data_IF_497041070347
#
_entry.id   IF_497041070347
#
_cell.length_a   1.000
_cell.length_b   1.000
_cell.length_c   1.000
_cell.angle_alpha   90.00
_cell.angle_beta   90.00
_cell.angle_gamma   90.00
#
_symmetry.space_group_name_H-M   'P 1'
#
loop_
_entity.id
_entity.type
_entity.pdbx_description
1 polymer ?
#
# COMPACT_ATOMS: atom_id res chain seq x y z
N UNK A 1 32.83 30.85 41.45
CA UNK A 1 32.15 31.71 41.22
C UNK A 1 32.91 31.79 39.62
N UNK A 2 32.09 32.22 38.78
CA UNK A 2 32.72 32.03 36.71
C UNK A 2 32.10 30.59 36.60
N UNK A 3 30.88 30.63 35.40
CA UNK A 3 30.47 31.25 34.69
C UNK A 3 30.46 30.23 33.35
N UNK A 4 30.00 29.91 32.78
CA UNK A 4 28.96 30.07 30.85
C UNK A 4 27.80 29.00 30.84
N UNK A 5 27.16 29.56 30.30
CA UNK A 5 25.93 28.98 29.57
C UNK A 5 26.72 28.90 28.53
N UNK A 6 25.91 27.91 27.48
CA UNK A 6 25.53 28.47 25.99
C UNK A 6 25.77 27.10 25.11
N UNK A 7 24.67 26.66 24.64
CA UNK A 7 24.51 25.87 23.10
C UNK A 7 25.32 24.57 22.98
N UNK A 8 24.58 23.69 22.42
CA UNK A 8 24.44 23.39 20.84
C UNK A 8 23.60 22.30 20.77
N UNK A 9 22.26 22.65 20.00
CA UNK A 9 21.55 21.67 19.73
C UNK A 9 22.40 21.26 18.30
N UNK A 10 22.53 19.77 17.95
CA UNK A 10 22.70 19.27 17.10
C UNK A 10 23.21 17.57 16.91
N UNK A 11 22.09 16.77 16.63
CA UNK A 11 22.66 15.69 15.76
C UNK A 11 23.53 14.76 16.54
N UNK A 12 22.45 13.69 16.86
CA UNK A 12 22.80 12.02 16.51
C UNK A 12 22.22 11.14 16.90
N UNK A 13 20.51 11.46 16.03
CA UNK A 13 19.99 9.85 16.59
C UNK A 13 20.15 8.74 15.53
N UNK A 14 21.54 8.11 16.30
CA UNK A 14 21.99 7.53 14.79
C UNK A 14 22.46 6.48 15.57
N UNK A 15 22.40 6.07 16.86
CA UNK A 15 22.25 4.44 18.03
C UNK A 15 21.18 4.06 18.36
N UNK A 16 20.25 3.35 17.50
CA UNK A 16 19.59 2.08 17.82
C UNK A 16 19.03 1.35 16.61
N UNK A 17 20.13 0.55 15.87
CA UNK A 17 20.10 -0.36 14.90
C UNK A 17 21.18 -1.41 15.44
N UNK A 18 21.52 -2.12 16.40
CA UNK A 18 22.04 -3.46 16.37
C UNK A 18 21.34 -4.21 17.20
N UNK A 19 20.81 -3.80 18.23
CA UNK A 19 20.15 -5.08 18.94
C UNK A 19 18.80 -4.57 19.68
N UNK A 20 17.91 -5.56 19.09
CA UNK A 20 16.27 -5.68 20.06
C UNK A 20 15.14 -5.01 19.24
N UNK A 21 15.25 -5.53 18.20
CA UNK A 21 13.71 -5.70 17.44
C UNK A 21 13.35 -7.05 16.90
N UNK A 22 13.77 -7.94 17.72
CA UNK A 22 13.19 -9.59 17.33
C UNK A 22 12.09 -10.06 17.90
N UNK A 23 11.28 -9.33 18.03
CA UNK A 23 9.89 -9.53 18.96
C UNK A 23 8.64 -8.28 18.33
N UNK A 24 8.21 -8.46 17.57
CA UNK A 24 6.75 -7.54 16.87
C UNK A 24 6.69 -7.41 15.75
N UNK A 25 6.55 -8.38 14.70
CA UNK A 25 5.84 -8.09 13.34
C UNK A 25 4.90 -8.85 13.41
N UNK A 26 3.74 -9.05 14.55
CA UNK A 26 2.55 -10.09 14.08
C UNK A 26 1.92 -9.02 14.41
N UNK A 27 1.31 -7.88 14.62
CA UNK A 27 -0.01 -6.90 14.39
C UNK A 27 -0.65 -6.73 13.40
N UNK A 28 -1.24 -7.55 12.23
CA UNK A 28 -2.65 -7.97 11.67
C UNK A 28 -3.08 -8.51 12.75
N UNK A 29 -3.86 -8.27 13.93
CA UNK A 29 -4.55 -8.65 15.18
C UNK A 29 -4.21 -10.14 15.37
N UNK A 30 -4.21 -10.33 16.36
CA UNK A 30 -4.05 -11.32 17.59
C UNK A 30 -5.51 -10.96 18.43
N UNK A 31 -6.40 -11.40 17.75
CA UNK A 31 -7.72 -11.07 18.57
C UNK A 31 -7.72 -12.29 19.38
N UNK A 32 -7.28 -12.20 20.91
CA UNK A 32 -7.89 -13.51 21.65
C UNK A 32 -8.91 -12.96 22.63
N UNK A 33 -9.98 -13.31 21.61
CA UNK A 33 -11.13 -13.49 21.79
C UNK A 33 -12.41 -14.61 21.63
N UNK A 34 -12.23 -14.73 22.89
CA UNK A 34 -13.17 -16.36 23.09
C UNK A 34 -14.34 -15.76 21.97
N UNK A 35 -14.59 -17.13 21.05
CA UNK A 35 -15.58 -16.95 20.14
C UNK A 35 -16.63 -17.44 20.37
N UNK A 36 -17.39 -16.42 20.20
CA UNK A 36 -19.17 -16.35 20.34
C UNK A 36 -19.54 -17.32 19.13
N UNK A 37 -20.21 -18.36 19.39
CA UNK A 37 -20.65 -19.01 18.65
C UNK A 37 -21.73 -18.81 17.36
N UNK A 38 -21.64 -17.00 17.13
CA UNK A 38 -22.64 -16.93 16.51
C UNK A 38 -21.87 -16.02 15.47
N UNK A 39 -20.37 -15.84 15.25
CA UNK A 39 -19.49 -15.35 14.51
C UNK A 39 -19.56 -15.77 12.94
N UNK A 40 -20.19 -15.77 12.07
CA UNK A 40 -20.02 -15.75 10.54
C UNK A 40 -18.82 -15.66 9.85
N UNK A 41 -18.61 -16.70 9.95
CA UNK A 41 -16.78 -16.39 8.87
C UNK A 41 -17.05 -16.45 7.49
N UNK A 42 -16.57 -14.86 7.84
CA UNK A 42 -16.35 -14.05 6.65
C UNK A 42 -15.45 -15.04 5.75
N UNK A 43 -16.25 -15.60 4.63
CA UNK A 43 -15.48 -16.41 3.64
C UNK A 43 -14.66 -15.38 2.31
N UNK A 44 -13.79 -14.74 2.89
CA UNK A 44 -13.25 -14.11 1.73
C UNK A 44 -13.22 -14.84 0.55
N UNK A 45 -13.52 -14.17 -0.98
CA UNK A 45 -13.36 -14.67 -2.16
C UNK A 45 -11.74 -14.40 -2.43
N UNK A 46 -10.85 -15.46 -2.99
CA UNK A 46 -9.58 -15.24 -3.20
C UNK A 46 -9.48 -15.35 -4.54
N UNK A 47 -9.23 -14.66 -5.32
CA UNK A 47 -9.59 -14.00 -7.39
C UNK A 47 -7.76 -14.18 -7.71
N UNK A 48 -7.46 -13.07 -6.86
CA UNK A 48 -6.07 -12.66 -7.16
C UNK A 48 -5.17 -13.48 -6.11
N UNK A 49 -5.59 -15.02 -6.63
CA UNK A 49 -4.45 -15.54 -5.80
C UNK A 49 -2.68 -15.69 -5.85
N UNK A 50 -2.11 -16.59 -5.25
CA UNK A 50 -0.55 -16.38 -5.32
C UNK A 50 0.24 -16.13 -6.78
N UNK A 51 -0.46 -16.76 -7.89
CA UNK A 51 -0.07 -16.75 -9.40
C UNK A 51 -0.12 -15.11 -9.52
N UNK A 52 -0.83 -14.33 -9.26
CA UNK A 52 -1.44 -13.01 -9.84
C UNK A 52 -0.40 -11.93 -8.46
N UNK A 53 -0.49 -12.29 -7.77
CA UNK A 53 0.68 -11.86 -6.47
C UNK A 53 2.08 -12.04 -7.18
N UNK A 54 2.58 -13.19 -7.43
CA UNK A 54 3.79 -12.89 -7.59
C UNK A 54 4.44 -12.73 -9.24
N UNK A 55 2.93 -12.56 -10.15
CA UNK A 55 3.64 -11.93 -11.14
C UNK A 55 3.52 -10.27 -10.82
N UNK A 56 2.96 -9.93 -10.29
CA UNK A 56 2.88 -8.36 -9.82
C UNK A 56 4.04 -8.02 -8.90
N UNK A 57 4.83 -8.73 -7.83
CA UNK A 57 5.61 -8.53 -7.26
C UNK A 57 7.15 -8.61 -8.55
N UNK A 58 6.93 -9.48 -9.50
CA UNK A 58 8.09 -9.59 -10.43
C UNK A 58 8.18 -8.67 -11.47
N UNK A 59 6.79 -8.23 -11.82
CA UNK A 59 6.82 -7.03 -12.40
C UNK A 59 6.92 -5.52 -11.98
N UNK A 60 7.02 -5.76 -10.69
CA UNK A 60 7.49 -4.06 -9.97
C UNK A 60 9.16 -4.08 -9.69
N UNK A 61 9.49 -5.30 -9.60
CA UNK A 61 11.02 -5.48 -9.37
C UNK A 61 12.08 -4.60 -10.63
N UNK A 62 10.92 -4.40 -12.03
CA UNK A 62 12.01 -3.52 -12.65
C UNK A 62 12.74 -2.30 -12.49
N UNK A 63 14.29 -2.22 -12.96
CA UNK A 63 14.61 -0.69 -12.09
C UNK A 63 14.35 0.43 -13.35
N UNK A 64 13.40 -0.04 -14.36
CA UNK A 64 12.83 1.33 -15.07
C UNK A 64 11.50 1.61 -14.99
N UNK A 65 10.85 2.91 -14.73
CA UNK A 65 9.67 3.04 -14.42
C UNK A 65 8.82 3.04 -15.02
N UNK A 66 9.23 3.41 -16.67
CA UNK A 66 8.11 3.38 -17.85
C UNK A 66 8.07 2.10 -18.28
N UNK A 67 9.03 0.87 -17.67
CA UNK A 67 8.51 -0.41 -18.16
C UNK A 67 7.88 -1.18 -16.96
N UNK A 68 7.78 -0.73 -16.09
CA UNK A 68 7.35 -1.17 -14.67
C UNK A 68 5.90 -1.04 -14.78
N UNK A 69 5.39 0.72 -15.15
CA UNK A 69 4.22 1.12 -15.48
C UNK A 69 3.63 -0.30 -16.37
N UNK A 70 3.59 -0.21 -17.58
CA UNK A 70 3.26 -1.10 -18.71
C UNK A 70 3.34 -2.66 -18.33
N UNK A 71 4.30 -3.07 -17.41
CA UNK A 71 4.36 -4.28 -17.00
C UNK A 71 2.80 -4.53 -15.80
N UNK A 72 2.88 -3.76 -14.48
CA UNK A 72 1.69 -3.80 -14.11
C UNK A 72 0.56 -3.02 -14.78
N UNK A 73 0.40 -2.62 -15.69
CA UNK A 73 -0.69 -2.28 -16.43
C UNK A 73 -1.24 -3.52 -17.05
N UNK A 74 -0.21 -4.73 -17.46
CA UNK A 74 -1.21 -5.73 -18.38
C UNK A 74 -1.11 -6.83 -16.86
N UNK A 75 -0.75 -6.71 -16.23
CA UNK A 75 -1.21 -7.41 -14.82
C UNK A 75 -2.78 -7.06 -14.43
N UNK A 76 -3.38 -5.66 -14.13
CA UNK A 76 -4.02 -4.69 -14.07
C UNK A 76 -5.50 -5.75 -15.17
N UNK A 77 -5.02 -6.14 -16.39
CA UNK A 77 -5.84 -6.20 -17.27
C UNK A 77 -6.15 -7.18 -17.51
N UNK A 78 -5.27 -8.75 -16.68
CA UNK A 78 -5.53 -9.68 -16.56
C UNK A 78 -6.06 -9.93 -15.19
N UNK A 79 -6.67 -8.97 -14.26
CA UNK A 79 -7.30 -8.75 -12.88
C UNK A 79 -8.64 -8.42 -13.49
N UNK A 80 -8.74 -7.28 -14.32
CA UNK A 80 -9.89 -6.86 -14.51
C UNK A 80 -11.39 -8.28 -15.80
N UNK A 81 -9.91 -9.08 -16.45
CA UNK A 81 -10.91 -10.27 -16.75
C UNK A 81 -11.28 -11.33 -16.17
N UNK A 82 -11.02 -11.41 -14.97
CA UNK A 82 -11.40 -11.55 -13.92
C UNK A 82 -13.02 -11.69 -13.17
N UNK A 83 -13.89 -12.85 -13.10
CA UNK A 83 -15.28 -13.13 -12.77
C UNK A 83 -14.93 -12.47 -10.98
N UNK A 84 -15.92 -10.99 -10.84
CA UNK A 84 -15.89 -10.86 -9.72
C UNK A 84 -14.61 -10.48 -8.50
N UNK A 85 -13.86 -9.75 -9.57
CA UNK A 85 -12.39 -9.42 -9.18
C UNK A 85 -12.86 -7.91 -7.95
N UNK A 86 -13.87 -7.02 -8.44
CA UNK A 86 -14.15 -5.81 -7.70
C UNK A 86 -14.66 -6.36 -6.49
N UNK A 87 -14.73 -7.91 -5.77
CA UNK A 87 -14.69 -7.91 -4.39
C UNK A 87 -13.93 -8.88 -3.91
N UNK A 88 -12.37 -8.65 -4.58
CA UNK A 88 -10.83 -9.31 -3.40
C UNK A 88 -10.15 -8.00 -3.72
N UNK A 89 -10.08 -7.67 -2.21
CA UNK A 89 -8.85 -6.60 -1.93
C UNK A 89 -7.50 -6.55 -2.61
N UNK A 90 -6.95 -7.83 -2.86
CA UNK A 90 -5.88 -8.08 -3.52
C UNK A 90 -6.05 -7.46 -5.20
N UNK A 91 -6.88 -7.74 -5.90
CA UNK A 91 -7.12 -7.69 -6.96
C UNK A 91 -7.21 -6.01 -7.24
N UNK A 92 -7.83 -5.49 -6.30
CA UNK A 92 -8.73 -4.08 -5.80
C UNK A 92 -7.36 -3.28 -6.04
N UNK A 93 -6.61 -3.79 -5.20
CA UNK A 93 -5.41 -3.05 -4.48
C UNK A 93 -4.29 -2.75 -6.05
N UNK A 94 -4.09 -4.14 -6.55
CA UNK A 94 -3.39 -4.14 -8.13
C UNK A 94 -3.78 -3.23 -9.30
N UNK A 95 -4.94 -3.27 -9.29
CA UNK A 95 -5.90 -2.14 -10.13
C UNK A 95 -5.86 -0.74 -9.86
N UNK A 96 -5.67 -0.23 -8.23
CA UNK A 96 -5.55 0.87 -7.79
C UNK A 96 -3.90 1.18 -8.08
N UNK A 97 -3.11 0.49 -8.23
CA UNK A 97 -1.66 1.10 -7.84
C UNK A 97 -1.59 1.13 -9.58
N UNK A 98 -2.14 0.42 -10.05
CA UNK A 98 -1.99 0.57 -11.59
C UNK A 98 -2.41 2.01 -12.35
N UNK A 99 -3.29 2.28 -11.67
CA UNK A 99 -3.90 3.63 -11.60
C UNK A 99 -3.33 4.97 -12.12
N UNK A 100 -3.01 4.45 -10.65
CA UNK A 100 -2.08 5.77 -9.76
C UNK A 100 -0.73 6.13 -10.60
N UNK A 101 -0.07 4.51 -11.06
CA UNK A 101 1.06 4.81 -12.05
C UNK A 101 0.87 5.55 -13.73
N UNK A 102 -0.97 4.81 -13.84
CA UNK A 102 -1.33 5.38 -15.21
C UNK A 102 -1.57 6.86 -15.13
N UNK A 103 -1.74 7.90 -13.12
CA UNK A 103 -2.31 8.73 -13.47
C UNK A 103 -3.71 9.15 -13.95
N UNK A 104 -4.39 7.80 -13.32
CA UNK A 104 -5.66 7.81 -13.75
C UNK A 104 -6.41 8.55 -12.37
N UNK A 105 -6.26 9.68 -11.89
CA UNK A 105 -7.06 10.11 -10.75
C UNK A 105 -8.68 9.85 -10.59
N UNK A 106 -9.70 9.92 -11.66
CA UNK A 106 -10.96 9.78 -11.20
C UNK A 106 -11.34 8.21 -11.25
N UNK A 107 -10.70 7.14 -11.50
CA UNK A 107 -10.22 6.08 -11.60
C UNK A 107 -9.56 5.41 -10.59
N UNK A 108 -8.33 5.90 -10.02
CA UNK A 108 -8.00 5.59 -8.95
C UNK A 108 -8.71 6.02 -7.79
N UNK A 109 -9.30 6.65 -7.72
CA UNK A 109 -10.51 7.19 -6.70
C UNK A 109 -11.03 6.32 -6.06
N UNK A 110 -12.04 5.87 -7.50
CA UNK A 110 -13.14 5.25 -7.10
C UNK A 110 -12.81 3.44 -6.81
N UNK A 111 -11.86 2.94 -7.32
CA UNK A 111 -11.00 2.06 -7.16
C UNK A 111 -10.60 2.20 -5.08
N UNK A 112 -9.98 2.96 -5.11
CA UNK A 112 -9.72 3.49 -3.66
C UNK A 112 -10.86 3.14 -2.69
N UNK A 113 -11.86 3.78 -2.70
CA UNK A 113 -13.26 3.89 -2.12
C UNK A 113 -13.45 2.38 -1.86
N UNK A 114 -13.94 1.45 -3.42
CA UNK A 114 -13.93 0.39 -2.75
C UNK A 114 -12.95 -0.40 -2.15
N UNK A 115 -11.71 -0.53 -2.26
CA UNK A 115 -10.21 -1.26 -1.58
C UNK A 115 -11.51 -0.88 -0.01
N UNK A 116 -11.43 0.52 0.51
CA UNK A 116 -11.48 0.98 1.75
C UNK A 116 -12.81 0.31 2.48
N UNK A 117 -13.66 0.28 1.41
CA UNK A 117 -15.28 -0.63 2.10
C UNK A 117 -14.77 -1.98 1.92
N UNK A 118 -14.10 -2.35 1.07
CA UNK A 118 -13.75 -4.23 1.44
C UNK A 118 -12.47 -4.53 2.51
N UNK A 119 -11.78 -3.34 2.76
CA UNK A 119 -11.35 -3.54 3.97
C UNK A 119 -12.45 -3.14 5.31
N UNK A 120 -13.02 -2.24 5.20
CA UNK A 120 -13.66 -2.37 6.43
C UNK A 120 -14.98 -3.62 6.88
N UNK A 121 -15.00 -4.47 5.46
CA UNK A 121 -15.94 -5.45 5.48
C UNK A 121 -15.14 -6.51 6.34
N UNK A 122 -13.68 -6.11 6.81
CA UNK A 122 -12.60 -7.41 7.05
C UNK A 122 -12.20 -8.27 6.26
N UNK A 123 -12.20 -7.65 5.26
CA UNK A 123 -11.39 -8.66 3.88
C UNK A 123 -9.94 -7.96 4.09
N UNK A 124 -8.93 -8.70 3.89
CA UNK A 124 -7.92 -7.86 3.39
C UNK A 124 -6.71 -8.44 2.15
N UNK A 125 -6.04 -7.23 1.92
CA UNK A 125 -5.21 -7.80 0.43
C UNK A 125 -4.23 -8.52 1.48
N UNK A 126 -4.14 -9.37 0.12
CA UNK A 126 -2.65 -10.37 0.58
C UNK A 126 -1.93 -10.49 0.82
N UNK A 127 -0.65 -10.09 1.96
CA UNK A 127 0.08 -9.75 2.71
C UNK A 127 1.27 -10.44 1.87
N UNK A 128 1.85 -10.87 1.17
CA UNK A 128 2.40 -11.86 -0.16
C UNK A 128 2.64 -10.53 -0.99
N UNK A 129 2.10 -9.61 -1.16
CA UNK A 129 2.13 -8.64 -2.41
C UNK A 129 2.88 -7.51 -1.68
N UNK A 130 4.50 -7.41 -2.25
CA UNK A 130 5.20 -6.49 -2.25
C UNK A 130 5.45 -4.96 -2.53
N UNK A 131 5.81 -4.20 -1.61
CA UNK A 131 5.60 -2.80 -1.44
C UNK A 131 4.49 -1.98 -1.38
N UNK A 132 3.55 -3.23 -0.54
CA UNK A 132 2.25 -2.12 -0.33
C UNK A 132 2.05 -0.71 0.22
N UNK A 133 1.52 0.06 0.24
CA UNK A 133 1.68 1.38 0.14
C UNK A 133 0.03 1.27 1.52
N UNK A 134 0.35 1.71 2.86
CA UNK A 134 -0.73 1.68 3.69
C UNK A 134 -1.59 2.88 2.90
N UNK A 135 -3.23 2.32 3.10
CA UNK A 135 -4.26 2.97 2.80
C UNK A 135 -4.08 5.01 2.98
N UNK A 136 -3.77 5.30 4.24
CA UNK A 136 -3.12 6.43 4.39
C UNK A 136 -2.56 7.07 3.14
N UNK A 137 -1.59 6.79 2.84
CA UNK A 137 -0.26 7.03 1.75
C UNK A 137 -1.40 7.05 0.80
N UNK A 138 -1.59 6.17 0.18
CA UNK A 138 -2.65 5.87 -0.79
C UNK A 138 -3.66 7.44 -1.12
N UNK A 139 -4.42 7.73 -0.44
CA UNK A 139 -5.34 8.44 0.20
C UNK A 139 -5.07 9.73 0.19
N UNK A 140 -3.37 10.31 0.34
CA UNK A 140 -3.06 11.52 -0.17
C UNK A 140 -2.49 11.20 -1.15
N UNK A 141 -1.74 10.35 -2.36
CA UNK A 141 -1.34 10.50 -3.24
C UNK A 141 -2.82 10.25 -4.61
N UNK A 142 -4.00 9.90 -4.13
CA UNK A 142 -4.97 9.78 -4.91
C UNK A 142 -5.74 11.49 -4.70
N UNK A 143 -5.71 12.49 -3.77
CA UNK A 143 -6.39 13.89 -3.26
C UNK A 143 -5.73 14.95 -3.78
N UNK A 144 -3.89 14.18 -3.78
CA UNK A 144 -3.23 15.35 -4.22
C UNK A 144 -3.76 16.15 -5.48
N UNK A 145 -3.97 16.96 -5.61
CA UNK A 145 -4.58 18.15 -6.90
C UNK A 145 -3.04 18.47 -7.49
N UNK A 146 -3.47 18.08 -8.59
CA UNK A 146 -1.45 18.84 -9.07
C UNK A 146 -1.50 20.50 -8.61
N UNK A 147 -1.49 20.84 -7.79
CA UNK A 147 -1.13 21.83 -7.28
C UNK A 147 0.42 22.22 -6.79
N UNK A 148 1.42 20.77 -7.66
CA UNK A 148 2.40 20.91 -7.18
C UNK A 148 3.33 20.64 -8.72
N UNK A 149 2.39 21.32 -9.79
CA UNK A 149 3.39 21.48 -11.02
C UNK A 149 4.24 22.82 -11.06
N UNK A 150 4.38 23.91 -10.30
CA UNK A 150 5.20 25.10 -10.25
C UNK A 150 6.77 25.03 -9.18
N UNK A 151 7.01 23.87 -8.55
CA UNK A 151 7.78 23.77 -7.43
C UNK A 151 9.02 22.74 -7.34
N UNK A 152 8.86 21.85 -8.18
CA UNK A 152 9.46 20.94 -8.96
C UNK A 152 10.12 20.85 -9.78
N UNK A 153 10.20 21.80 -10.90
CA UNK A 153 10.89 22.56 -11.90
C UNK A 153 11.29 23.88 -11.54
N UNK A 154 11.93 23.76 -10.49
CA UNK A 154 12.38 25.57 -9.87
C UNK A 154 14.64 25.25 -10.64
N UNK A 155 14.20 25.80 -11.98
CA UNK A 155 15.30 25.79 -12.47
C UNK A 155 14.78 26.71 -13.59
N UNK A 156 14.75 28.20 -14.07
CA UNK A 156 15.67 29.18 -13.45
C UNK A 156 15.68 29.91 -14.94
#
# INVERSE_FOLDING_TARGET
>A
MSKKKELIIGISAFVIIAGGIGTAFATGRLYVGIKQPNEQILKQQIICNQTIVNKFNTMKSSDKFNDTAKAIASVKDEVIKRAGYENDPTCMYIKLYSEVMELKKDEAKKTYLKLEELIGKGQFINSNLQGMVDMPSLKSVINSNETEKAHLYGEG
#
